data_IF_303050066204
#
_entry.id   IF_303050066204
#
_cell.length_a   1.000
_cell.length_b   1.000
_cell.length_c   1.000
_cell.angle_alpha   90.00
_cell.angle_beta   90.00
_cell.angle_gamma   90.00
#
_symmetry.space_group_name_H-M   'P 1'
#
loop_
_entity.id
_entity.type
_entity.pdbx_description
1 polymer ?
#
# COMPACT_ATOMS: atom_id res chain seq x y z
N UNK A 1 9.88 -14.77 -1.02
CA UNK A 1 7.93 -14.84 -1.44
C UNK A 1 8.03 -14.85 -3.22
N UNK A 2 7.00 -15.51 -3.98
CA UNK A 2 6.51 -15.50 -4.94
C UNK A 2 6.45 -14.14 -5.92
N UNK A 3 7.05 -14.05 -7.05
CA UNK A 3 6.80 -12.56 -7.55
C UNK A 3 5.51 -12.63 -8.95
N UNK A 4 5.19 -11.20 -9.27
CA UNK A 4 4.08 -11.40 -9.76
C UNK A 4 3.71 -11.28 -11.57
N UNK A 5 5.26 -11.41 -11.84
CA UNK A 5 5.46 -11.07 -13.45
C UNK A 5 5.05 -11.97 -14.01
N UNK A 6 4.79 -13.31 -13.86
CA UNK A 6 3.69 -14.14 -14.58
C UNK A 6 2.26 -13.74 -14.92
N UNK A 7 1.90 -13.87 -13.92
CA UNK A 7 0.53 -13.53 -13.19
C UNK A 7 0.35 -12.33 -13.97
N UNK A 8 0.79 -11.09 -13.97
CA UNK A 8 0.60 -9.89 -14.74
C UNK A 8 0.55 -10.03 -16.01
N UNK A 9 1.64 -10.49 -16.55
CA UNK A 9 1.73 -11.12 -18.39
C UNK A 9 0.39 -12.18 -18.59
N UNK A 10 0.07 -12.73 -17.92
CA UNK A 10 -1.12 -13.94 -18.31
C UNK A 10 -3.00 -12.90 -18.37
N UNK A 11 -2.61 -12.02 -17.06
CA UNK A 11 -3.90 -10.83 -17.09
C UNK A 11 -3.94 -10.07 -18.45
N UNK A 12 -2.91 -9.86 -18.89
CA UNK A 12 -2.51 -9.03 -20.52
C UNK A 12 -3.04 -9.90 -21.47
N UNK A 13 -2.87 -11.36 -21.26
CA UNK A 13 -3.14 -12.39 -22.18
C UNK A 13 -1.81 -12.67 -23.05
N UNK A 14 -0.50 -12.31 -22.58
CA UNK A 14 0.50 -12.19 -23.41
C UNK A 14 1.35 -13.62 -23.45
N UNK A 15 1.78 -14.25 -24.42
CA UNK A 15 2.82 -15.22 -24.11
C UNK A 15 3.83 -14.23 -23.70
N UNK A 16 4.80 -15.43 -23.25
CA UNK A 16 6.64 -15.02 -23.10
C UNK A 16 7.18 -14.71 -24.45
N UNK A 17 6.98 -14.88 -25.65
CA UNK A 17 7.31 -14.55 -26.56
C UNK A 17 7.16 -13.00 -27.06
N UNK A 18 5.34 -12.44 -26.98
CA UNK A 18 4.90 -11.35 -27.07
C UNK A 18 5.87 -10.37 -25.92
N UNK A 19 5.52 -10.91 -25.19
CA UNK A 19 6.27 -9.56 -23.41
C UNK A 19 7.69 -9.44 -23.93
N UNK A 20 8.31 -10.55 -24.02
CA UNK A 20 9.84 -9.87 -24.18
C UNK A 20 9.93 -9.53 -25.73
N UNK A 21 8.96 -9.47 -26.33
CA UNK A 21 9.10 -8.75 -28.10
C UNK A 21 8.93 -6.43 -27.06
N UNK A 22 7.21 -6.86 -26.48
CA UNK A 22 7.26 -5.44 -26.21
C UNK A 22 7.72 -4.96 -25.29
N UNK A 23 8.23 -5.55 -24.02
CA UNK A 23 8.78 -4.86 -23.28
C UNK A 23 10.42 -4.82 -23.84
N UNK A 24 11.01 -5.53 -24.25
CA UNK A 24 12.44 -4.78 -25.14
C UNK A 24 12.26 -3.52 -25.72
N UNK A 25 10.90 -3.61 -26.50
CA UNK A 25 11.24 -1.79 -26.88
C UNK A 25 10.96 -0.73 -26.01
N UNK A 26 10.21 -0.77 -24.52
CA UNK A 26 10.26 -0.03 -23.67
C UNK A 26 11.73 0.30 -22.99
N UNK A 27 12.83 -1.01 -23.01
CA UNK A 27 14.00 -1.08 -22.55
C UNK A 27 15.02 -0.31 -23.41
N UNK A 28 14.57 -0.49 -24.62
CA UNK A 28 15.39 0.29 -25.99
C UNK A 28 15.61 2.12 -25.31
N UNK A 29 13.93 2.33 -25.38
CA UNK A 29 13.74 3.90 -25.16
C UNK A 29 14.42 4.51 -23.55
N UNK A 30 14.70 3.14 -22.59
CA UNK A 30 15.10 3.60 -21.03
C UNK A 30 16.87 3.57 -21.64
N UNK A 31 17.43 3.04 -22.50
CA UNK A 31 18.91 2.83 -22.98
C UNK A 31 19.60 1.40 -22.43
N UNK A 32 18.51 0.67 -21.70
CA UNK A 32 18.68 -0.73 -20.57
C UNK A 32 19.18 -1.82 -22.23
N UNK A 33 19.52 -3.15 -21.64
CA UNK A 33 19.88 -4.08 -22.42
C UNK A 33 18.79 -4.95 -22.22
N UNK A 34 18.35 -5.56 -23.92
CA UNK A 34 17.39 -6.59 -24.13
C UNK A 34 17.27 -7.66 -23.53
N UNK A 35 16.15 -8.60 -23.15
CA UNK A 35 16.12 -9.89 -22.30
C UNK A 35 15.50 -10.53 -23.26
N UNK A 36 15.68 -11.49 -23.05
CA UNK A 36 15.76 -13.29 -23.59
C UNK A 36 14.48 -13.65 -23.24
N UNK A 37 13.83 -14.58 -23.94
CA UNK A 37 12.31 -15.31 -23.27
C UNK A 37 12.61 -16.61 -22.11
N UNK A 38 14.12 -17.17 -21.74
CA UNK A 38 14.35 -17.71 -21.07
C UNK A 38 14.88 -16.97 -19.66
N UNK A 39 15.38 -15.60 -19.91
CA UNK A 39 15.48 -14.79 -18.85
C UNK A 39 14.27 -14.44 -18.35
N UNK A 40 13.14 -14.22 -18.94
CA UNK A 40 11.91 -13.67 -18.51
C UNK A 40 10.92 -15.34 -17.72
N UNK A 41 11.72 -16.38 -18.06
CA UNK A 41 10.84 -17.73 -17.70
C UNK A 41 11.59 -17.84 -16.53
N UNK A 42 12.99 -17.94 -16.16
CA UNK A 42 13.50 -18.09 -15.06
C UNK A 42 13.44 -16.90 -13.86
N UNK A 43 13.18 -15.34 -14.10
CA UNK A 43 12.28 -14.44 -13.56
C UNK A 43 10.59 -15.19 -12.66
N UNK A 44 10.21 -15.76 -13.88
CA UNK A 44 8.40 -15.77 -13.22
C UNK A 44 8.60 -17.07 -12.44
N UNK A 45 9.82 -18.07 -12.74
CA UNK A 45 9.63 -19.17 -12.01
C UNK A 45 10.83 -18.55 -10.85
N UNK A 46 10.95 -17.87 -10.37
CA UNK A 46 12.37 -17.29 -9.16
C UNK A 46 13.10 -18.05 -9.33
N UNK A 47 13.71 -18.67 -10.54
CA UNK A 47 15.21 -19.31 -10.30
C UNK A 47 16.63 -18.43 -10.26
N UNK A 48 16.16 -16.99 -10.47
CA UNK A 48 16.90 -16.37 -10.46
C UNK A 48 15.75 -14.84 -10.13
N UNK A 49 16.40 -13.51 -9.85
CA UNK A 49 15.94 -12.50 -9.90
C UNK A 49 16.63 -11.42 -10.74
N UNK A 50 15.62 -10.32 -11.07
CA UNK A 50 16.01 -9.09 -11.95
C UNK A 50 16.82 -8.18 -11.11
N UNK A 51 17.35 -7.42 -11.47
CA UNK A 51 18.22 -5.93 -10.95
C UNK A 51 17.21 -4.93 -10.62
N UNK A 52 17.78 -4.32 -9.78
CA UNK A 52 16.65 -3.08 -9.01
C UNK A 52 15.93 -2.37 -10.23
N UNK A 53 16.78 -2.00 -11.30
CA UNK A 53 16.47 -0.90 -12.26
C UNK A 53 15.97 -1.65 -13.16
N UNK A 54 15.63 -3.26 -13.45
CA UNK A 54 15.15 -3.97 -14.09
C UNK A 54 13.88 -4.40 -13.26
N UNK A 55 13.39 -4.47 -12.30
CA UNK A 55 11.83 -4.11 -11.37
C UNK A 55 11.17 -3.33 -11.77
N UNK A 56 11.86 -1.92 -11.44
CA UNK A 56 11.18 -0.34 -11.74
C UNK A 56 10.94 -0.85 -13.51
N UNK A 57 11.55 -0.71 -14.54
CA UNK A 57 10.94 -1.26 -15.68
C UNK A 57 9.87 -2.03 -15.94
N UNK A 58 10.02 -3.06 -15.06
CA UNK A 58 8.86 -3.97 -15.62
C UNK A 58 7.67 -3.28 -14.52
N UNK A 59 7.44 -3.06 -13.05
CA UNK A 59 6.72 -2.19 -12.62
C UNK A 59 6.02 -1.35 -13.62
N UNK A 60 6.96 -0.53 -14.08
CA UNK A 60 6.44 0.97 -14.88
C UNK A 60 5.78 0.12 -16.17
N UNK A 61 5.94 -0.50 -17.21
CA UNK A 61 5.45 -1.68 -17.93
C UNK A 61 4.07 -2.28 -17.87
N UNK A 62 4.18 -2.72 -16.58
CA UNK A 62 2.81 -3.27 -16.08
C UNK A 62 2.40 -2.15 -15.45
N UNK A 63 2.64 -0.61 -15.06
CA UNK A 63 1.64 -0.18 -14.24
C UNK A 63 1.58 -0.07 -12.89
N UNK A 64 2.59 -0.30 -12.33
CA UNK A 64 1.96 -0.97 -10.48
C UNK A 64 3.43 -0.63 -9.69
N UNK A 65 3.43 -0.95 -8.67
CA UNK A 65 4.52 -0.74 -7.80
C UNK A 65 5.64 -1.61 -8.09
N UNK A 66 6.87 -1.43 -7.81
CA UNK A 66 7.92 -2.17 -7.71
C UNK A 66 7.45 -3.19 -6.50
N UNK A 67 6.99 -3.15 -5.49
CA UNK A 67 6.66 -3.78 -4.11
C UNK A 67 5.64 -4.85 -5.07
N UNK A 68 4.54 -4.54 -5.18
CA UNK A 68 3.77 -5.48 -6.06
C UNK A 68 3.83 -6.01 -7.35
N UNK A 69 4.73 -5.72 -8.05
CA UNK A 69 5.11 -6.45 -9.09
C UNK A 69 6.66 -7.91 -8.02
N UNK A 70 7.23 -7.39 -7.05
CA UNK A 70 8.04 -8.25 -6.18
C UNK A 70 7.34 -9.63 -5.33
N UNK A 71 5.91 -9.15 -5.63
CA UNK A 71 5.55 -9.95 -4.48
C UNK A 71 5.55 -9.44 -3.26
N UNK A 72 6.09 -8.57 -3.12
CA UNK A 72 5.70 -8.25 -1.61
C UNK A 72 4.65 -7.04 -0.53
N UNK A 73 3.60 -7.15 -1.20
CA UNK A 73 2.52 -6.85 -1.02
C UNK A 73 1.60 -8.21 -0.43
N UNK A 74 1.25 -7.97 0.10
CA UNK A 74 0.13 -9.45 1.26
C UNK A 74 -1.45 -8.61 0.35
N UNK A 75 -1.87 -9.45 -0.78
CA UNK A 75 -2.92 -8.10 -1.51
C UNK A 75 -4.27 -9.40 -0.75
N UNK A 76 -4.23 -10.34 0.48
CA UNK A 76 -5.63 -10.33 1.24
C UNK A 76 -5.57 -9.79 2.38
N UNK A 77 -4.43 -9.48 2.88
CA UNK A 77 -4.56 -8.42 4.16
C UNK A 77 -4.67 -6.84 3.55
N UNK A 78 -4.26 -6.16 2.48
CA UNK A 78 -4.27 -5.02 2.32
C UNK A 78 -6.36 -5.09 1.91
N UNK A 79 -6.64 -6.08 1.05
CA UNK A 79 -7.87 -5.97 0.79
C UNK A 79 -8.97 -6.02 2.28
N UNK A 80 -9.17 -6.46 3.46
CA UNK A 80 -9.20 -6.56 4.44
C UNK A 80 -8.73 -5.45 5.50
N UNK A 81 -7.54 -4.57 5.42
CA UNK A 81 -7.21 -3.71 5.21
C UNK A 81 -8.12 -2.19 4.97
N UNK A 82 -8.50 -2.25 3.91
CA UNK A 82 -9.39 -1.63 3.02
C UNK A 82 -10.80 -1.67 3.63
N UNK A 83 -11.74 -2.82 3.61
CA UNK A 83 -12.69 -3.00 4.17
C UNK A 83 -12.72 -2.50 5.51
N UNK A 84 -11.93 -2.97 6.62
CA UNK A 84 -11.59 -2.47 7.62
C UNK A 84 -11.77 -0.87 7.76
N UNK A 85 -11.36 -0.24 6.79
CA UNK A 85 -11.26 1.35 7.16
C UNK A 85 -12.31 1.55 6.62
N UNK A 86 -13.20 0.93 5.45
CA UNK A 86 -14.38 1.53 4.71
C UNK A 86 -15.37 1.44 6.14
N UNK A 87 -15.50 0.48 6.85
CA UNK A 87 -16.25 0.02 8.33
C UNK A 87 -16.26 1.46 9.00
N UNK A 88 -14.87 1.94 9.22
CA UNK A 88 -14.88 3.12 10.29
C UNK A 88 -15.30 4.20 9.80
N UNK A 89 -15.75 4.44 8.32
CA UNK A 89 -16.03 5.73 7.44
C UNK A 89 -17.84 5.56 7.49
N UNK A 90 -18.84 4.44 8.23
CA UNK A 90 -19.62 4.73 7.78
C UNK A 90 -20.20 5.89 8.59
N UNK A 91 -21.03 6.92 8.62
CA UNK A 91 -21.64 7.58 9.48
C UNK A 91 -22.42 6.96 10.27
N UNK A 92 -23.17 7.48 11.25
CA UNK A 92 -24.14 6.36 12.90
C UNK A 92 -24.33 5.23 13.31
N UNK A 93 -23.04 4.55 12.57
CA UNK A 93 -22.73 2.96 13.17
C UNK A 93 -21.93 3.30 14.26
N UNK A 94 -22.54 2.13 15.08
CA UNK A 94 -22.43 2.18 16.58
C UNK A 94 -21.06 0.96 16.70
N UNK A 95 -19.91 1.22 16.23
CA UNK A 95 -19.12 -0.01 16.75
C UNK A 95 -19.08 -0.34 18.04
N UNK A 96 -18.68 -1.57 18.43
CA UNK A 96 -18.37 -2.01 19.79
C UNK A 96 -16.79 -2.98 19.72
N UNK A 97 -15.86 -2.90 20.66
CA UNK A 97 -14.44 -3.53 20.78
C UNK A 97 -14.41 -4.34 22.30
N UNK A 98 -14.95 -5.28 22.67
CA UNK A 98 -14.95 -5.43 23.41
C UNK A 98 -16.25 -5.15 24.69
N UNK A 99 -15.94 -4.25 25.27
CA UNK A 99 -16.73 -3.64 26.23
C UNK A 99 -16.64 -1.66 25.84
N UNK A 100 -16.13 -1.69 24.92
CA UNK A 100 -15.50 -0.21 24.44
C UNK A 100 -16.72 0.38 23.20
N UNK A 101 -17.04 1.20 23.07
CA UNK A 101 -17.89 1.95 22.17
C UNK A 101 -16.87 2.82 21.32
N UNK A 102 -16.55 2.57 19.89
CA UNK A 102 -16.28 3.05 19.38
C UNK A 102 -17.00 3.96 18.45
N UNK A 103 -17.13 5.30 19.52
CA UNK A 103 -17.44 6.61 18.80
C UNK A 103 -17.22 6.96 17.91
N UNK A 104 -17.12 8.42 17.23
CA UNK A 104 -17.07 9.35 15.89
C UNK A 104 -15.67 10.29 16.35
N UNK A 105 -15.78 10.01 17.47
CA UNK A 105 -14.48 10.69 17.98
C UNK A 105 -13.27 9.68 17.85
N UNK A 106 -13.24 8.66 18.35
CA UNK A 106 -12.24 7.60 17.90
C UNK A 106 -12.55 7.07 16.58
N UNK A 107 -12.99 7.07 15.65
CA UNK A 107 -13.15 6.77 14.58
C UNK A 107 -11.84 7.05 13.69
N UNK A 108 -11.59 8.27 13.69
CA UNK A 108 -10.65 9.17 12.83
C UNK A 108 -9.23 8.44 13.25
N UNK A 109 -8.87 7.86 14.41
CA UNK A 109 -7.73 7.62 14.78
C UNK A 109 -7.82 6.09 14.10
N UNK A 110 -8.55 5.25 14.82
CA UNK A 110 -8.70 4.01 14.04
C UNK A 110 -7.95 4.42 12.15
N UNK A 111 -9.12 4.97 11.87
CA UNK A 111 -8.64 4.93 10.35
C UNK A 111 -7.14 5.15 9.37
N UNK A 112 -6.63 6.01 10.69
CA UNK A 112 -4.95 6.74 10.57
C UNK A 112 -4.26 5.59 10.91
N UNK A 113 -4.50 4.88 11.68
CA UNK A 113 -3.99 3.40 12.51
C UNK A 113 -3.57 2.16 11.17
N UNK A 114 -5.41 2.30 10.34
CA UNK A 114 -5.33 0.98 9.16
C UNK A 114 -4.50 1.65 8.10
N UNK A 115 -5.38 3.37 7.85
CA UNK A 115 -4.37 3.67 6.42
C UNK A 115 -2.92 3.53 6.99
N UNK A 116 -2.15 3.38 7.85
CA UNK A 116 -0.74 3.65 8.37
C UNK A 116 -0.45 2.52 8.06
N UNK A 117 -1.31 0.89 8.52
CA UNK A 117 -0.64 -0.29 7.30
C UNK A 117 -0.75 -0.54 6.46
N UNK A 118 -1.57 0.11 6.07
CA UNK A 118 -1.74 0.35 4.09
C UNK A 118 -0.22 0.53 3.60
N UNK A 119 -0.25 2.18 4.14
CA UNK A 119 1.44 2.94 3.64
C UNK A 119 2.22 1.88 3.86
N UNK A 120 2.35 1.10 4.95
CA UNK A 120 3.76 0.17 4.84
C UNK A 120 3.98 -1.01 4.08
N UNK A 121 2.53 -1.57 3.67
CA UNK A 121 2.19 -2.62 2.88
C UNK A 121 2.84 -1.88 1.24
N UNK A 122 2.84 -0.86 0.99
CA UNK A 122 3.16 -0.43 -0.37
C UNK A 122 4.60 0.37 -0.12
N UNK A 123 4.84 0.66 1.04
CA UNK A 123 6.54 0.59 1.21
C UNK A 123 6.76 1.99 1.38
N UNK A 124 5.79 2.93 1.70
CA UNK A 124 6.19 3.96 2.04
C UNK A 124 6.29 3.86 3.93
N UNK A 125 6.88 5.49 4.73
CA UNK A 125 6.76 5.89 6.15
C UNK A 125 5.73 6.42 6.52
N UNK A 126 5.04 6.08 7.29
CA UNK A 126 3.65 6.36 7.58
C UNK A 126 3.43 7.99 7.74
N UNK A 127 4.55 8.07 9.24
CA UNK A 127 4.58 9.06 9.76
C UNK A 127 4.76 10.47 8.67
N UNK A 128 5.99 10.31 7.99
CA UNK A 128 5.99 11.31 6.89
C UNK A 128 4.69 11.18 6.00
N UNK A 129 4.42 10.52 5.67
CA UNK A 129 3.31 10.88 4.58
C UNK A 129 2.16 11.54 4.96
N UNK A 130 1.66 11.16 6.53
CA UNK A 130 0.60 11.97 7.15
C UNK A 130 1.11 13.63 7.68
N UNK A 131 2.20 13.81 7.79
CA UNK A 131 3.26 15.01 7.78
C UNK A 131 2.81 15.84 6.57
N UNK A 132 3.32 15.57 5.49
CA UNK A 132 3.24 15.88 3.90
C UNK A 132 1.76 16.30 3.79
N UNK A 133 0.48 15.51 4.38
CA UNK A 133 -0.53 15.74 3.76
C UNK A 133 -1.25 16.75 5.03
N UNK A 134 -0.45 16.86 6.07
CA UNK A 134 -0.83 17.77 7.08
C UNK A 134 -0.62 19.22 7.00
N UNK A 135 0.84 19.34 6.37
CA UNK A 135 1.10 20.72 6.09
C UNK A 135 0.14 21.01 4.43
N UNK A 136 -0.12 20.28 3.57
CA UNK A 136 -0.69 20.89 2.80
C UNK A 136 -2.89 21.40 3.44
N UNK A 137 -2.87 20.59 4.15
CA UNK A 137 -4.05 20.61 4.86
C UNK A 137 -4.22 22.05 5.72
N UNK A 138 -3.01 21.76 6.27
CA UNK A 138 -2.99 23.72 6.93
C UNK A 138 -2.99 24.53 6.08
N UNK A 139 -2.18 25.06 5.29
CA UNK A 139 -2.39 25.39 4.02
C UNK A 139 -3.71 25.92 3.37
N UNK A 140 -4.50 24.63 3.29
CA UNK A 140 -6.07 24.81 2.51
C UNK A 140 -6.44 25.45 3.40
N UNK A 141 -6.69 25.25 4.93
CA UNK A 141 -7.27 26.21 5.49
C UNK A 141 -7.22 27.07 5.85
N UNK A 142 -6.01 27.79 5.55
CA UNK A 142 -5.90 29.11 5.81
C UNK A 142 -6.37 29.90 7.06
N UNK A 143 -6.85 29.00 8.03
CA UNK A 143 -6.73 30.23 9.26
C UNK A 143 -6.31 29.68 10.58
N UNK A 144 -6.26 30.71 11.54
CA UNK A 144 -5.22 30.14 12.82
C UNK A 144 -5.49 29.08 13.65
N UNK A 145 -6.64 28.89 13.65
CA UNK A 145 -7.41 27.72 14.55
C UNK A 145 -7.43 26.30 14.65
N UNK A 146 -7.32 26.20 13.49
CA UNK A 146 -6.65 25.00 12.58
C UNK A 146 -5.84 24.65 13.14
N UNK A 147 -4.80 25.73 13.12
CA UNK A 147 -3.34 25.26 13.06
C UNK A 147 -2.78 25.31 14.61
N UNK A 148 -3.87 25.56 15.75
CA UNK A 148 -3.96 24.67 17.13
C UNK A 148 -4.09 23.67 17.55
N UNK A 149 -5.26 23.27 16.62
CA UNK A 149 -5.87 21.42 16.92
C UNK A 149 -5.14 20.61 16.10
N UNK A 150 -4.10 21.24 15.11
CA UNK A 150 -3.29 20.62 14.80
C UNK A 150 -1.70 20.10 15.30
N UNK A 151 -1.19 20.69 16.31
CA UNK A 151 -0.54 20.72 17.17
C UNK A 151 -0.65 18.79 18.77
N UNK A 152 -1.79 19.05 18.61
CA UNK A 152 -2.92 17.75 19.34
C UNK A 152 -2.70 16.67 18.52
N UNK A 153 -3.18 17.00 17.51
CA UNK A 153 -2.33 15.88 16.48
C UNK A 153 -1.74 15.44 16.06
N UNK A 154 0.15 16.03 16.06
CA UNK A 154 1.44 15.75 16.20
C UNK A 154 1.53 14.69 17.48
N UNK A 155 1.22 15.34 18.59
CA UNK A 155 1.36 14.57 19.55
C UNK A 155 0.56 13.15 20.25
N UNK A 156 -1.10 12.94 19.23
CA UNK A 156 -1.54 12.45 19.43
C UNK A 156 -0.95 11.38 18.20
N UNK A 157 -0.24 11.49 16.85
CA UNK A 157 0.04 10.25 16.17
C UNK A 157 1.67 9.41 16.70
N UNK A 158 2.33 10.71 17.26
CA UNK A 158 3.50 9.91 17.59
C UNK A 158 3.44 9.10 19.15
N UNK A 159 2.13 9.36 19.96
CA UNK A 159 1.82 8.60 20.65
C UNK A 159 1.33 7.12 20.70
N UNK A 160 0.47 6.94 19.81
CA UNK A 160 -0.14 5.72 19.12
C UNK A 160 0.37 5.29 17.92
N UNK A 161 1.44 5.73 17.13
CA UNK A 161 1.88 5.21 15.95
C UNK A 161 3.00 3.58 16.26
N UNK A 162 3.39 3.75 17.46
CA UNK A 162 4.01 2.35 17.68
C UNK A 162 2.81 1.18 18.08
N UNK A 163 1.85 1.79 18.53
CA UNK A 163 0.44 0.63 18.72
C UNK A 163 -0.35 0.31 17.43
N UNK A 164 -0.50 1.46 16.79
CA UNK A 164 -1.33 0.80 15.44
C UNK A 164 -1.54 -0.29 15.29
N UNK A 165 -0.18 -1.31 14.60
CA UNK A 165 -0.17 -2.69 14.32
C UNK A 165 -0.81 -3.81 14.87
N UNK A 166 -0.25 -3.61 16.04
CA UNK A 166 -1.64 -4.61 17.16
C UNK A 166 -2.95 -4.18 17.03
N UNK A 167 -3.38 -3.08 17.23
CA UNK A 167 -4.50 -2.86 17.38
C UNK A 167 -5.45 -3.02 15.89
N UNK A 168 -4.60 -2.66 15.36
CA UNK A 168 -5.17 -3.26 13.78
C UNK A 168 -5.43 -4.54 13.68
N UNK A 169 -4.44 -5.64 13.63
CA UNK A 169 -4.86 -6.74 13.56
C UNK A 169 -6.19 -7.60 14.72
N UNK A 170 -5.84 -7.25 15.86
CA UNK A 170 -6.88 -7.59 16.81
C UNK A 170 -8.21 -7.00 15.81
N UNK A 171 -8.25 -5.92 15.53
CA UNK A 171 -9.91 -5.66 14.74
C UNK A 171 -10.04 -6.23 13.48
N UNK A 172 -8.89 -6.67 12.92
CA UNK A 172 -9.03 -7.45 11.39
C UNK A 172 -9.50 -8.62 11.89
N UNK A 173 -9.12 -9.43 13.33
CA UNK A 173 -9.10 -10.80 13.32
C UNK A 173 -10.61 -10.50 14.38
N UNK A 174 -11.56 -9.36 15.04
CA UNK A 174 -12.70 -9.46 15.44
C UNK A 174 -13.55 -9.75 14.22
N UNK A 175 -13.41 -8.28 13.54
CA UNK A 175 -14.09 -8.72 11.38
C UNK A 175 -14.33 -9.56 10.91
N UNK A 176 -12.97 -10.39 10.70
CA UNK A 176 -13.15 -11.79 9.98
C UNK A 176 -13.63 -12.77 10.97
N UNK A 177 -14.01 -12.49 11.67
CA UNK A 177 -14.43 -13.67 12.87
C UNK A 177 -16.38 -13.89 12.79
N UNK A 178 -16.60 -12.55 12.01
CA UNK A 178 -18.38 -12.24 11.86
C UNK A 178 -18.97 -13.34 10.37
#
# INVERSE_FOLDING_TARGET
MKNRIKELRNKKAMSQSQFVQTFNELLVSEKMKPITVPTLSRWENSLNSPTDDMWRQLADYFNVSVSYIKGEIDEEYLESLIELAILFIFPEMILTYGEIELDDDCKPFIVIGILSQILKQLGYEPKREFQEVYIKAVNLAGDPITKSHLNDFEAVVDKFMPKFQGITDNLLKAYNSL
#
